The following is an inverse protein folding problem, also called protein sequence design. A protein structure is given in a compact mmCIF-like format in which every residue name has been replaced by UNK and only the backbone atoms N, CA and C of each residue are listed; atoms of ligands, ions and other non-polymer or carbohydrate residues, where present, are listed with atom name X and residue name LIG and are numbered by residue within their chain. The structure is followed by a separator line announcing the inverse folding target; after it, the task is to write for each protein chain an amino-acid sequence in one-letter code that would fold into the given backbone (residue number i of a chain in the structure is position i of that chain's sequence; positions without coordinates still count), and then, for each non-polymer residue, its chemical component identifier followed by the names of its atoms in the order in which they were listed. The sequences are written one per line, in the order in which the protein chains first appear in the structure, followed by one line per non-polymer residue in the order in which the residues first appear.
data_IF_125740689118
#
_entry.id   IF_125740689118
#
_cell.length_a   1.000
_cell.length_b   1.000
_cell.length_c   1.000
_cell.angle_alpha   90.00
_cell.angle_beta   90.00
_cell.angle_gamma   90.00
#
_symmetry.space_group_name_H-M   'P 1'
#
loop_
_entity.id
_entity.type
_entity.pdbx_description
1 polymer ?
#
# COMPACT_ATOMS: atom_id res chain seq x y z
N UNK A 1 -9.43 -17.03 9.42
CA UNK A 1 -8.64 -16.78 8.57
C UNK A 1 -7.30 -18.06 9.55
N UNK A 2 -6.95 -19.00 9.11
CA UNK A 2 -5.75 -19.98 9.47
C UNK A 2 -4.72 -19.05 9.03
N UNK A 3 -3.63 -18.85 9.74
CA UNK A 3 -2.11 -18.10 9.96
C UNK A 3 -1.71 -19.29 8.54
N UNK A 4 -1.48 -20.25 8.48
CA UNK A 4 -0.70 -20.96 7.57
C UNK A 4 -1.57 -20.98 6.13
N UNK A 5 -3.07 -20.67 6.42
CA UNK A 5 -3.52 -20.45 4.55
C UNK A 5 -2.46 -19.04 4.15
N UNK A 6 -2.46 -17.98 5.18
CA UNK A 6 -1.99 -16.78 4.34
C UNK A 6 -0.58 -16.79 4.12
N UNK A 7 -0.10 -17.60 5.40
CA UNK A 7 1.35 -17.96 5.32
C UNK A 7 1.83 -18.85 3.20
N UNK A 8 1.17 -20.11 3.22
CA UNK A 8 1.14 -20.63 2.07
C UNK A 8 1.03 -20.37 1.26
N UNK A 9 -0.01 -18.74 0.97
CA UNK A 9 -0.23 -17.88 -0.28
C UNK A 9 0.99 -17.27 -0.44
N UNK A 10 1.55 -16.16 0.52
CA UNK A 10 2.58 -15.62 0.45
C UNK A 10 3.74 -16.47 0.02
N UNK A 11 4.03 -17.40 0.50
CA UNK A 11 5.35 -18.22 -0.16
C UNK A 11 4.64 -18.72 -1.31
N UNK A 12 3.89 -18.82 -2.34
CA UNK A 12 3.42 -19.64 -3.70
C UNK A 12 3.84 -18.46 -4.23
N UNK A 13 3.28 -17.27 -3.71
CA UNK A 13 3.77 -15.53 -4.46
C UNK A 13 5.29 -15.46 -4.93
N UNK A 14 6.25 -15.68 -3.80
CA UNK A 14 7.40 -15.68 -3.66
C UNK A 14 7.83 -16.15 -5.13
N UNK A 15 7.54 -17.89 -4.62
CA UNK A 15 8.74 -18.51 -5.60
C UNK A 15 7.88 -18.00 -6.99
N UNK A 16 6.60 -18.12 -7.33
CA UNK A 16 6.44 -17.42 -8.59
C UNK A 16 7.07 -16.16 -9.20
N UNK A 17 7.41 -15.23 -8.40
CA UNK A 17 8.55 -14.10 -8.79
C UNK A 17 9.48 -14.07 -8.76
N UNK A 18 9.98 -15.02 -8.14
CA UNK A 18 11.63 -15.63 -8.62
C UNK A 18 12.05 -16.57 -9.38
N UNK A 19 11.08 -16.87 -9.97
CA UNK A 19 11.13 -18.25 -11.05
C UNK A 19 10.85 -17.11 -12.53
N UNK A 20 10.11 -15.85 -12.07
CA UNK A 20 9.78 -15.01 -13.51
C UNK A 20 11.07 -14.29 -13.23
N UNK A 21 11.81 -13.83 -12.47
CA UNK A 21 12.88 -12.96 -12.45
C UNK A 21 14.28 -13.64 -12.77
N UNK A 22 14.52 -15.04 -12.83
CA UNK A 22 15.37 -15.89 -13.06
C UNK A 22 15.18 -16.02 -14.56
N UNK A 23 13.46 -16.33 -14.95
CA UNK A 23 13.54 -16.34 -16.33
C UNK A 23 13.80 -14.84 -17.13
N UNK A 24 14.35 -14.10 -16.51
CA UNK A 24 14.27 -12.69 -17.13
C UNK A 24 13.26 -11.82 -17.65
N UNK A 25 11.95 -12.17 -16.98
CA UNK A 25 10.70 -11.42 -17.01
C UNK A 25 10.70 -10.52 -16.21
N UNK A 26 9.97 -9.42 -16.71
CA UNK A 26 9.91 -7.97 -15.44
C UNK A 26 8.75 -8.55 -14.85
N UNK A 27 8.91 -8.56 -13.44
CA UNK A 27 7.36 -8.44 -12.54
C UNK A 27 7.19 -7.11 -12.34
N UNK A 28 5.64 -7.32 -12.33
CA UNK A 28 5.21 -6.13 -12.11
C UNK A 28 4.44 -6.25 -10.44
N UNK A 29 4.60 -5.17 -9.58
CA UNK A 29 4.04 -5.13 -8.24
C UNK A 29 2.59 -5.67 -8.34
N UNK A 30 2.04 -6.38 -7.70
CA UNK A 30 0.57 -6.76 -7.50
C UNK A 30 -0.27 -6.20 -6.22
N UNK A 31 -0.85 -5.53 -6.29
CA UNK A 31 -1.50 -5.08 -4.85
C UNK A 31 -2.82 -5.82 -5.02
N UNK A 32 -3.19 -6.44 -3.73
CA UNK A 32 -4.85 -7.05 -3.58
C UNK A 32 -5.14 -5.73 -2.78
N UNK A 33 -6.50 -5.72 -4.28
CA UNK A 33 -7.60 -4.56 -3.82
C UNK A 33 -8.03 -5.29 -2.41
N UNK A 34 -8.15 -5.08 -1.31
CA UNK A 34 -8.91 -5.05 0.02
C UNK A 34 -10.13 -4.13 0.49
N UNK A 35 -10.83 -4.53 0.28
CA UNK A 35 -12.08 -3.60 1.62
C UNK A 35 -11.57 -3.34 2.78
N UNK A 36 -11.53 -1.96 2.75
CA UNK A 36 -10.97 -1.72 4.27
C UNK A 36 -11.79 -1.59 5.28
N UNK A 37 -12.77 -1.71 5.16
CA UNK A 37 -13.71 -1.99 6.57
C UNK A 37 -13.73 -3.31 6.98
N UNK A 38 -13.26 -4.50 6.10
CA UNK A 38 -13.08 -6.27 6.50
C UNK A 38 -11.68 -6.43 6.80
N UNK A 39 -10.76 -5.82 6.61
CA UNK A 39 -9.66 -5.80 7.30
C UNK A 39 -9.07 -5.32 8.67
N UNK A 40 -10.02 -3.55 8.58
CA UNK A 40 -9.76 -3.25 9.89
C UNK A 40 -11.27 -3.59 10.68
N UNK A 41 -11.28 -4.64 11.43
CA UNK A 41 -12.85 -4.60 11.65
C UNK A 41 -12.98 -4.10 12.98
N UNK A 42 -11.35 -3.76 13.61
CA UNK A 42 -11.27 -2.93 15.31
C UNK A 42 -11.69 -2.59 14.91
N UNK A 43 -12.53 -1.24 13.88
CA UNK A 43 -12.00 0.83 13.99
C UNK A 43 -13.38 0.52 13.25
N UNK A 44 -14.10 1.73 13.78
CA UNK A 44 -15.41 1.92 13.10
C UNK A 44 -15.84 2.44 11.60
N UNK A 45 -16.57 2.37 11.30
CA UNK A 45 -16.30 3.46 9.82
C UNK A 45 -16.44 4.89 10.32
N UNK A 46 -16.82 5.54 11.14
CA UNK A 46 -16.17 6.66 11.37
C UNK A 46 -14.86 6.77 11.97
N UNK A 47 -14.10 6.22 12.45
CA UNK A 47 -12.70 6.06 12.78
C UNK A 47 -12.03 5.88 11.52
N UNK A 48 -12.32 4.86 10.85
CA UNK A 48 -11.45 4.87 9.57
C UNK A 48 -11.87 6.52 8.58
N UNK A 49 -12.77 7.00 8.63
CA UNK A 49 -13.11 7.93 7.84
C UNK A 49 -12.14 9.24 8.56
N UNK A 50 -12.09 9.48 9.70
CA UNK A 50 -11.23 10.64 10.55
C UNK A 50 -9.93 10.03 10.48
N UNK A 51 -9.33 9.25 10.42
CA UNK A 51 -8.13 8.64 9.49
C UNK A 51 -8.14 8.81 8.39
N UNK A 52 -8.50 8.79 7.72
CA UNK A 52 -8.26 9.20 5.98
C UNK A 52 -8.31 10.65 5.82
N UNK A 53 -9.28 11.32 6.44
CA UNK A 53 -9.02 12.77 6.41
C UNK A 53 -7.90 13.18 6.90
N UNK A 54 -7.37 12.93 8.04
CA UNK A 54 -6.58 13.11 8.81
C UNK A 54 -5.09 13.10 8.08
N UNK A 55 -4.89 11.90 7.09
CA UNK A 55 -4.20 11.14 6.22
C UNK A 55 -3.59 12.24 4.94
N UNK A 56 -4.97 12.33 4.54
CA UNK A 56 -5.27 13.41 2.92
C UNK A 56 -4.60 14.55 3.31
N UNK A 57 -4.72 15.29 4.82
CA UNK A 57 -4.37 16.86 5.29
C UNK A 57 -2.36 16.75 5.02
N UNK A 58 -2.14 15.91 5.66
CA UNK A 58 -0.90 15.59 5.97
C UNK A 58 0.24 15.43 4.12
N UNK A 59 -0.81 14.14 3.48
CA UNK A 59 -0.03 14.48 1.86
C UNK A 59 -0.18 15.91 1.41
N UNK A 60 -1.39 16.70 1.50
CA UNK A 60 -1.46 18.04 0.84
C UNK A 60 -0.33 18.65 1.38
N UNK A 61 -0.36 18.98 2.61
CA UNK A 61 1.21 18.90 3.53
C UNK A 61 2.37 19.50 2.76
N UNK A 62 2.72 17.68 2.35
CA UNK A 62 4.03 17.25 1.66
C UNK A 62 3.98 17.86 0.26
N UNK A 63 2.80 18.00 -0.36
CA UNK A 63 3.07 18.17 -1.81
C UNK A 63 3.12 20.04 -1.62
N UNK A 64 2.52 20.50 -1.08
CA UNK A 64 2.86 22.28 -0.76
C UNK A 64 4.49 22.01 -0.65
N UNK A 65 4.82 21.74 0.39
CA UNK A 65 6.00 21.66 0.71
C UNK A 65 7.42 21.68 -0.07
N UNK A 66 6.79 20.76 -1.25
CA UNK A 66 8.01 20.19 -2.73
C UNK A 66 7.76 21.28 -3.63
N UNK A 67 6.67 22.23 -3.66
CA UNK A 67 6.61 23.27 -4.73
C UNK A 67 7.37 24.68 -4.28
N UNK A 68 7.87 24.88 -2.86
CA UNK A 68 8.14 26.15 -2.25
C UNK A 68 9.71 25.64 -2.44
N UNK A 69 10.19 24.42 -2.67
CA UNK A 69 11.82 24.21 -2.82
C UNK A 69 11.95 24.31 -4.07
N UNK A 70 11.33 24.30 -5.60
CA UNK A 70 11.76 24.52 -7.03
C UNK A 70 11.47 26.17 -7.04
N UNK A 71 11.18 27.10 -6.62
CA UNK A 71 10.75 28.07 -6.96
C UNK A 71 12.23 29.09 -6.40
N UNK A 72 12.72 28.98 -5.25
CA UNK A 72 14.28 29.91 -5.10
C UNK A 72 15.22 29.30 -5.91
N UNK A 73 15.43 28.36 -6.56
CA UNK A 73 16.34 28.36 -7.93
C UNK A 73 15.98 28.39 -9.18
N UNK A 74 15.63 29.74 -9.50
CA UNK A 74 15.68 30.78 -10.68
C UNK A 74 16.73 31.70 -10.94
#
# INVERSE_FOLDING_TARGET
MSADAELSTILNRRQQINEALDNGQSVKPTFKVVNIYTEFHEFSRKEIKDYQATFSNIENLNDSKQQDQVTIAK
#
